data_IF_343450561039
#
_entry.id   IF_343450561039
#
_cell.length_a   1.000
_cell.length_b   1.000
_cell.length_c   1.000
_cell.angle_alpha   90.00
_cell.angle_beta   90.00
_cell.angle_gamma   90.00
#
_symmetry.space_group_name_H-M   'P 1'
#
loop_
_entity.id
_entity.type
_entity.pdbx_description
1 polymer ?
#
# COMPACT_ATOMS: atom_id res chain seq x y z
N UNK A 1 26.11 -53.33 85.62
CA UNK A 1 24.72 -54.21 85.11
C UNK A 1 24.77 -53.23 83.93
N UNK A 2 25.35 -54.41 83.03
CA UNK A 2 25.43 -53.39 81.64
C UNK A 2 23.82 -53.75 80.25
N UNK A 3 22.96 -53.11 80.56
CA UNK A 3 22.18 -53.61 79.07
C UNK A 3 22.57 -53.03 77.70
N UNK A 4 23.16 -53.79 76.91
CA UNK A 4 23.38 -54.00 75.51
C UNK A 4 22.41 -52.97 74.94
N UNK A 5 23.31 -52.13 74.17
CA UNK A 5 22.57 -51.26 73.14
C UNK A 5 22.64 -52.38 71.49
N UNK A 6 21.05 -52.73 71.16
CA UNK A 6 20.89 -53.37 70.21
C UNK A 6 20.27 -52.51 68.90
N UNK A 7 20.94 -52.76 67.65
CA UNK A 7 20.86 -51.87 66.34
C UNK A 7 19.19 -51.70 65.90
N UNK A 8 18.67 -50.94 66.55
CA UNK A 8 16.82 -50.83 66.18
C UNK A 8 17.10 -50.01 64.74
N UNK A 9 16.93 -50.50 63.99
CA UNK A 9 16.19 -50.04 62.56
C UNK A 9 17.54 -49.28 61.17
N UNK A 10 18.02 -50.03 60.66
CA UNK A 10 18.92 -49.87 59.64
C UNK A 10 17.69 -50.14 58.36
N UNK A 11 16.33 -50.78 58.51
CA UNK A 11 15.38 -51.01 57.77
C UNK A 11 14.79 -49.36 57.31
N UNK A 12 14.68 -48.99 58.71
CA UNK A 12 13.66 -47.89 59.00
C UNK A 12 14.03 -46.52 58.38
N UNK A 13 15.62 -46.47 58.79
CA UNK A 13 16.17 -45.46 58.45
C UNK A 13 16.42 -45.51 57.03
N UNK A 14 16.22 -46.68 56.50
CA UNK A 14 16.41 -46.56 54.88
C UNK A 14 15.10 -46.48 54.04
N UNK A 15 14.02 -46.89 54.84
CA UNK A 15 13.18 -46.16 54.52
C UNK A 15 12.44 -44.74 54.25
N UNK A 16 12.81 -43.87 55.27
CA UNK A 16 12.63 -42.87 55.63
C UNK A 16 13.77 -41.91 54.30
N UNK A 17 14.80 -42.80 53.66
CA UNK A 17 15.57 -42.00 53.50
C UNK A 17 15.22 -42.18 51.81
N UNK A 18 14.51 -43.34 51.58
CA UNK A 18 14.09 -43.26 50.32
C UNK A 18 12.76 -42.21 50.15
N UNK A 19 12.24 -42.46 51.08
CA UNK A 19 11.13 -41.40 51.09
C UNK A 19 11.31 -40.12 51.23
N UNK A 20 12.61 -39.27 51.64
CA UNK A 20 13.12 -38.17 51.56
C UNK A 20 13.63 -37.89 50.14
N UNK A 21 14.20 -38.93 49.23
CA UNK A 21 14.75 -38.82 48.15
C UNK A 21 13.54 -38.93 47.10
N UNK A 22 12.65 -39.66 47.17
CA UNK A 22 11.50 -39.89 46.70
C UNK A 22 10.75 -38.27 46.56
N UNK A 23 10.61 -37.62 47.33
CA UNK A 23 9.93 -36.25 47.90
C UNK A 23 10.65 -35.24 47.23
N UNK A 24 11.83 -35.19 47.36
CA UNK A 24 12.69 -34.38 47.00
C UNK A 24 13.32 -34.53 45.20
N UNK A 25 12.66 -35.58 45.07
CA UNK A 25 12.86 -36.06 42.77
C UNK A 25 11.50 -35.57 42.72
N UNK A 26 10.02 -35.24 43.12
CA UNK A 26 9.06 -35.09 42.62
C UNK A 26 8.68 -33.25 42.76
N UNK A 27 9.64 -32.77 43.31
CA UNK A 27 9.78 -31.18 43.65
C UNK A 27 10.90 -30.56 42.65
N UNK A 28 11.34 -31.17 41.89
CA UNK A 28 12.09 -30.74 40.58
C UNK A 28 10.92 -30.49 39.58
N UNK A 29 10.82 -29.31 40.10
CA UNK A 29 10.07 -28.40 39.00
C UNK A 29 10.52 -28.68 37.61
N UNK A 30 9.86 -28.46 36.77
CA UNK A 30 9.97 -29.28 35.05
C UNK A 30 10.35 -27.71 34.63
N UNK A 31 11.66 -27.21 34.52
CA UNK A 31 11.92 -26.24 33.69
C UNK A 31 11.54 -26.48 32.13
N UNK A 32 10.32 -26.16 32.49
CA UNK A 32 9.17 -26.45 30.67
C UNK A 32 9.68 -24.76 30.41
N UNK A 33 10.54 -24.68 29.23
CA UNK A 33 10.92 -23.59 28.74
C UNK A 33 9.86 -22.91 28.22
N UNK A 34 9.39 -21.89 29.35
CA UNK A 34 8.25 -20.85 28.71
C UNK A 34 8.26 -20.58 27.72
N UNK A 35 7.98 -20.98 26.56
CA UNK A 35 7.42 -20.38 25.54
C UNK A 35 6.30 -19.75 25.11
N UNK A 36 6.09 -18.57 25.32
CA UNK A 36 5.08 -17.83 25.01
C UNK A 36 4.88 -17.84 23.74
N UNK A 37 3.07 -18.62 23.32
CA UNK A 37 2.57 -18.50 22.25
C UNK A 37 1.36 -17.80 22.16
N UNK A 38 2.06 -16.41 20.95
CA UNK A 38 1.34 -15.79 21.33
C UNK A 38 0.50 -15.82 19.96
N UNK A 39 -1.00 -15.39 19.70
CA UNK A 39 -1.57 -15.32 17.86
C UNK A 39 -2.02 -13.90 17.68
N UNK A 40 -1.75 -13.63 16.46
CA UNK A 40 -1.75 -12.28 16.32
C UNK A 40 -2.32 -12.09 14.28
N UNK A 41 -2.45 -10.99 13.86
CA UNK A 41 -2.71 -10.60 12.34
C UNK A 41 -1.51 -10.07 12.02
N UNK A 42 -0.97 -10.28 11.28
CA UNK A 42 0.11 -9.59 10.15
C UNK A 42 -0.58 -8.80 9.29
N UNK A 43 -0.45 -7.57 9.52
CA UNK A 43 -1.06 -6.39 8.11
C UNK A 43 0.00 -5.96 7.59
N UNK A 44 -1.04 -5.61 6.09
CA UNK A 44 0.39 -5.36 5.25
C UNK A 44 -0.38 -3.89 4.64
N UNK A 45 0.22 -3.31 4.03
CA UNK A 45 -0.50 -1.97 3.34
C UNK A 45 -0.78 -2.93 1.72
N UNK A 46 -1.68 -2.50 1.41
CA UNK A 46 -2.21 -2.72 -0.12
C UNK A 46 -2.55 -1.66 -1.14
N UNK A 47 -1.77 -1.53 -2.04
CA UNK A 47 -2.27 -0.75 -3.35
C UNK A 47 -2.35 -1.19 -4.49
N UNK A 48 -3.89 -0.44 -5.15
CA UNK A 48 -4.19 -1.40 -6.25
C UNK A 48 -3.92 0.07 -7.23
N UNK A 49 -3.30 -0.50 -7.75
CA UNK A 49 -3.24 -0.01 -8.95
C UNK A 49 -4.29 0.30 -10.30
N UNK A 50 -4.60 1.10 -10.73
CA UNK A 50 -5.09 1.19 -11.94
C UNK A 50 -5.06 2.40 -12.60
N UNK A 51 -5.10 2.08 -14.29
CA UNK A 51 -4.91 3.69 -15.30
C UNK A 51 -5.75 4.56 -14.78
N UNK A 52 -5.80 5.85 -15.20
CA UNK A 52 -6.52 6.74 -15.04
C UNK A 52 -7.72 7.03 -16.06
N UNK A 53 -6.68 6.75 -17.13
CA UNK A 53 -7.48 6.65 -18.69
C UNK A 53 -7.76 5.24 -19.08
N UNK A 54 -8.82 4.76 -20.24
CA UNK A 54 -8.56 3.76 -20.99
C UNK A 54 -7.54 3.79 -22.37
N UNK A 55 -6.99 2.77 -22.50
CA UNK A 55 -6.02 2.70 -23.49
C UNK A 55 -5.56 1.26 -23.86
N UNK A 56 -4.64 1.10 -24.64
CA UNK A 56 -4.61 -0.67 -25.38
C UNK A 56 -3.20 -0.66 -24.25
N UNK A 57 -3.02 -1.78 -24.13
CA UNK A 57 -1.48 -1.98 -22.75
C UNK A 57 -0.38 -2.15 -24.02
N UNK A 58 0.68 -1.20 -24.09
CA UNK A 58 1.64 -1.48 -24.90
C UNK A 58 3.14 -2.46 -24.45
N UNK A 59 3.35 -2.00 -22.60
CA UNK A 59 3.98 -3.08 -22.55
C UNK A 59 3.66 -2.65 -20.64
N UNK A 60 4.11 -4.47 -20.39
CA UNK A 60 4.57 -4.86 -19.32
C UNK A 60 5.52 -5.57 -18.54
N UNK A 61 6.73 -4.11 -18.21
CA UNK A 61 8.51 -4.54 -18.10
C UNK A 61 8.31 -5.99 -16.97
N UNK A 62 7.41 -5.49 -16.14
CA UNK A 62 7.62 -5.97 -14.23
C UNK A 62 6.59 -7.92 -14.03
N UNK A 63 7.48 -8.66 -13.66
CA UNK A 63 7.32 -9.94 -13.42
C UNK A 63 6.44 -9.65 -11.68
N UNK A 64 5.51 -10.93 -11.62
CA UNK A 64 4.74 -10.74 -10.90
C UNK A 64 5.82 -11.39 -9.63
N UNK A 65 5.02 -10.87 -8.53
CA UNK A 65 6.40 -10.90 -6.99
C UNK A 65 7.28 -10.15 -7.40
N UNK A 66 7.83 -9.46 -8.44
CA UNK A 66 9.03 -8.35 -8.54
C UNK A 66 8.97 -7.02 -7.24
N UNK A 67 9.60 -6.60 -6.59
CA UNK A 67 9.84 -5.70 -6.00
C UNK A 67 9.87 -4.33 -6.78
N UNK A 68 9.17 -3.71 -6.23
CA UNK A 68 8.78 -1.95 -7.10
C UNK A 68 9.54 -0.62 -6.07
N UNK A 69 9.84 0.54 -6.76
CA UNK A 69 10.46 1.45 -5.81
C UNK A 69 8.70 2.40 -6.93
N UNK A 70 8.89 3.23 -5.89
CA UNK A 70 8.02 4.52 -6.08
C UNK A 70 8.61 5.22 -7.21
N UNK A 71 7.40 5.46 -8.35
CA UNK A 71 7.93 6.13 -9.59
C UNK A 71 8.37 5.13 -10.59
N UNK A 72 8.45 3.98 -9.95
CA UNK A 72 8.95 3.11 -11.42
C UNK A 72 8.13 2.77 -12.21
N UNK A 73 8.10 2.56 -13.59
CA UNK A 73 7.30 2.11 -14.55
C UNK A 73 6.58 1.08 -14.53
N UNK A 74 5.14 0.79 -14.25
CA UNK A 74 4.82 -0.61 -14.27
C UNK A 74 4.24 -0.87 -15.42
N UNK A 75 3.36 0.01 -16.19
CA UNK A 75 2.56 -0.69 -17.38
C UNK A 75 3.06 0.82 -18.39
N UNK A 76 3.37 0.70 -19.98
CA UNK A 76 3.16 1.51 -20.51
C UNK A 76 1.74 1.60 -21.70
N UNK A 77 1.02 2.68 -21.60
CA UNK A 77 -0.43 2.40 -22.31
C UNK A 77 0.19 3.29 -23.70
N UNK A 78 -0.74 2.68 -24.61
CA UNK A 78 -0.81 3.13 -26.05
C UNK A 78 -1.67 5.03 -25.70
N UNK A 79 -1.23 6.20 -25.99
CA UNK A 79 -1.40 7.54 -25.33
C UNK A 79 -2.63 7.78 -26.56
N UNK A 80 -1.84 7.75 -27.60
CA UNK A 80 -2.19 8.05 -29.34
C UNK A 80 -3.82 8.96 -29.34
N UNK A 81 -4.64 8.76 -28.84
CA UNK A 81 -5.93 8.76 -28.78
C UNK A 81 -6.29 10.24 -27.81
N UNK A 82 -5.71 9.60 -26.51
CA UNK A 82 -5.25 11.02 -25.69
C UNK A 82 -4.27 12.06 -26.30
N UNK A 83 -3.72 11.96 -26.84
CA UNK A 83 -2.25 13.31 -27.38
C UNK A 83 -3.15 13.70 -28.36
N UNK A 84 -4.10 12.86 -29.17
CA UNK A 84 -5.14 13.53 -30.77
C UNK A 84 -6.11 14.22 -29.84
N UNK A 85 -6.33 14.11 -29.00
CA UNK A 85 -7.45 14.92 -28.31
C UNK A 85 -7.20 16.23 -27.97
N UNK A 86 -5.97 16.01 -26.93
CA UNK A 86 -5.55 17.35 -26.23
C UNK A 86 -4.85 18.14 -27.36
N UNK A 87 -4.45 17.53 -28.50
CA UNK A 87 -4.00 18.23 -29.93
C UNK A 87 -4.93 19.01 -30.92
N UNK A 88 -6.60 18.28 -30.17
CA UNK A 88 -7.40 18.62 -31.24
C UNK A 88 -8.15 19.66 -30.38
N UNK A 89 -8.55 20.02 -29.42
CA UNK A 89 -8.77 20.96 -28.18
C UNK A 89 -7.82 22.28 -28.52
N UNK A 90 -6.72 22.14 -28.06
CA UNK A 90 -5.50 23.15 -28.08
C UNK A 90 -5.81 23.91 -29.49
N UNK A 91 -6.19 23.02 -30.30
CA UNK A 91 -6.74 23.85 -32.32
C UNK A 91 -7.85 24.82 -31.77
N UNK A 92 -8.77 24.18 -30.81
CA UNK A 92 -10.16 24.48 -31.02
C UNK A 92 -9.88 25.88 -30.32
N UNK A 93 -9.04 26.09 -29.07
CA UNK A 93 -8.83 26.91 -28.33
C UNK A 93 -7.97 28.45 -28.79
N UNK A 94 -7.13 27.51 -30.07
CA UNK A 94 -6.45 28.53 -30.34
C UNK A 94 -7.62 29.60 -32.04
N UNK A 95 -8.46 28.85 -32.39
CA UNK A 95 -9.23 29.65 -33.15
C UNK A 95 -10.63 30.23 -32.24
N UNK A 96 -10.86 29.82 -31.18
CA UNK A 96 -11.66 30.95 -30.06
C UNK A 96 -10.90 32.12 -29.82
N UNK A 97 -9.76 32.36 -29.33
CA UNK A 97 -8.91 32.77 -29.53
C UNK A 97 -8.86 34.33 -30.65
N UNK A 98 -8.66 33.24 -31.62
CA UNK A 98 -8.60 34.37 -32.68
C UNK A 98 -9.87 34.80 -33.46
N UNK A 99 -10.73 34.08 -33.04
CA UNK A 99 -12.36 34.69 -33.19
C UNK A 99 -12.29 35.97 -31.86
N UNK A 100 -12.36 35.52 -30.66
CA UNK A 100 -12.31 37.15 -29.61
C UNK A 100 -11.43 38.18 -30.22
N UNK A 101 -10.25 37.83 -30.72
CA UNK A 101 -9.38 39.11 -31.15
C UNK A 101 -9.98 39.88 -31.83
N UNK A 102 -10.57 39.13 -33.52
CA UNK A 102 -11.73 39.42 -34.68
C UNK A 102 -12.79 40.73 -33.67
N UNK A 103 -13.18 39.79 -32.88
CA UNK A 103 -14.60 41.04 -31.95
C UNK A 103 -13.70 42.16 -30.97
N UNK A 104 -12.89 42.22 -30.70
CA UNK A 104 -12.24 42.91 -29.85
C UNK A 104 -11.99 44.19 -30.63
N UNK A 105 -11.80 44.07 -31.96
CA UNK A 105 -11.09 45.06 -32.74
C UNK A 105 -12.60 45.86 -33.03
N UNK A 106 -14.02 45.95 -32.49
CA UNK A 106 -14.85 46.72 -33.05
C UNK A 106 -16.30 46.43 -32.73
N UNK A 107 -16.07 45.06 -31.71
CA UNK A 107 -17.89 44.96 -31.29
C UNK A 107 -18.37 45.09 -30.37
N UNK A 108 -19.63 44.78 -30.24
CA UNK A 108 -20.27 45.18 -28.92
C UNK A 108 -19.79 44.68 -27.64
N UNK A 109 -20.35 45.29 -26.31
CA UNK A 109 -19.58 44.75 -25.19
C UNK A 109 -20.29 43.29 -24.96
N UNK A 110 -21.90 43.05 -25.32
CA UNK A 110 -22.27 41.86 -24.86
C UNK A 110 -21.72 41.00 -25.81
N UNK A 111 -21.01 41.06 -26.85
CA UNK A 111 -20.46 40.19 -27.78
C UNK A 111 -19.29 39.54 -27.46
N UNK A 112 -18.59 40.47 -26.75
CA UNK A 112 -17.44 40.50 -26.05
C UNK A 112 -17.27 39.36 -25.07
N UNK A 113 -18.57 39.63 -23.77
CA UNK A 113 -18.36 38.62 -22.99
C UNK A 113 -19.04 37.34 -22.80
N UNK A 114 -19.71 37.10 -23.66
CA UNK A 114 -19.72 35.98 -25.53
C UNK A 114 -18.93 35.04 -25.27
N UNK A 115 -17.98 35.86 -26.01
CA UNK A 115 -16.59 35.35 -27.07
C UNK A 115 -15.85 34.87 -25.73
N UNK A 116 -15.20 36.10 -24.86
CA UNK A 116 -14.90 35.51 -23.70
C UNK A 116 -14.94 34.54 -23.04
N UNK A 117 -16.28 33.69 -22.48
CA UNK A 117 -17.01 32.85 -21.65
C UNK A 117 -16.29 31.53 -23.15
N UNK A 118 -16.61 31.67 -23.96
CA UNK A 118 -16.55 30.56 -24.79
C UNK A 118 -14.49 30.16 -24.70
N UNK A 119 -13.47 31.35 -24.80
CA UNK A 119 -12.23 30.70 -24.77
C UNK A 119 -12.25 30.37 -23.13
N UNK A 120 -12.76 30.98 -22.14
CA UNK A 120 -12.93 30.36 -20.99
C UNK A 120 -13.62 28.93 -21.09
N UNK A 121 -13.68 28.75 -21.87
CA UNK A 121 -14.80 27.56 -21.81
C UNK A 121 -13.31 26.21 -22.47
N UNK A 122 -13.15 26.82 -23.33
CA UNK A 122 -12.23 25.87 -24.33
C UNK A 122 -10.95 25.68 -23.67
N UNK A 123 -10.20 26.67 -22.66
CA UNK A 123 -9.35 27.01 -21.74
C UNK A 123 -9.25 25.52 -20.73
N UNK A 124 -10.60 25.69 -20.29
CA UNK A 124 -11.17 24.57 -19.29
C UNK A 124 -10.68 22.97 -19.64
N UNK A 125 -11.57 22.76 -20.96
CA UNK A 125 -11.46 21.70 -21.77
C UNK A 125 -10.12 21.24 -22.04
N UNK A 126 -9.45 22.13 -22.37
CA UNK A 126 -7.94 21.69 -22.51
C UNK A 126 -7.50 21.42 -21.79
N UNK A 127 -7.21 21.88 -20.40
CA UNK A 127 -6.56 21.75 -19.41
C UNK A 127 -7.07 20.70 -18.45
N UNK A 128 -8.42 20.35 -19.02
CA UNK A 128 -8.94 19.04 -18.18
C UNK A 128 -8.20 17.86 -19.40
N UNK A 129 -7.71 17.64 -20.80
CA UNK A 129 -7.55 16.59 -21.06
C UNK A 129 -6.01 17.09 -21.45
N UNK A 130 -5.27 17.99 -20.76
CA UNK A 130 -3.97 18.09 -20.87
C UNK A 130 -3.50 17.16 -19.16
N UNK A 131 -4.01 17.58 -18.10
CA UNK A 131 -4.38 16.65 -16.86
C UNK A 131 -4.76 15.18 -17.10
N UNK A 132 -4.94 14.63 -18.20
CA UNK A 132 -5.58 13.29 -18.31
C UNK A 132 -4.15 12.42 -18.91
N UNK A 133 -3.68 13.34 -19.62
CA UNK A 133 -2.23 13.33 -20.21
C UNK A 133 -1.53 13.31 -19.48
N UNK A 134 -0.96 14.35 -18.53
CA UNK A 134 -0.25 13.58 -17.44
C UNK A 134 0.12 13.10 -16.56
N UNK A 135 -1.07 12.09 -16.23
CA UNK A 135 -1.21 11.04 -15.51
C UNK A 135 -1.06 9.87 -16.06
N UNK A 136 -0.22 9.96 -17.34
CA UNK A 136 -0.57 8.26 -17.87
C UNK A 136 1.70 8.40 -18.10
#
# INVERSE_FOLDING_TARGET
MTRRLAPLGVPSTLLLAVAVVGAASSCRARADGETIHASGHIEATEVRLAATVGGRLLELPLREGEAVAAGQLVARLDTTDTELEAARLAAELAAADAQLRLLLAGSREEERRRVAAQLAAAEAELAAAQRDLARL
#
